data_IF_611517364480
#
_entry.id   IF_611517364480
#
_cell.length_a   1.000
_cell.length_b   1.000
_cell.length_c   1.000
_cell.angle_alpha   90.00
_cell.angle_beta   90.00
_cell.angle_gamma   90.00
#
_symmetry.space_group_name_H-M   'P 1'
#
loop_
_entity.id
_entity.type
_entity.pdbx_description
1 polymer ?
#
# COMPACT_ATOMS: atom_id res chain seq x y z
N UNK A 1 8.19 -13.95 4.16
CA UNK A 1 8.15 -14.51 2.53
C UNK A 1 6.65 -14.89 2.29
N UNK A 2 6.78 -14.75 0.91
CA UNK A 2 5.24 -14.67 0.23
C UNK A 2 5.35 -15.00 -1.57
N UNK A 3 4.43 -16.28 -1.58
CA UNK A 3 4.30 -16.26 -3.56
C UNK A 3 3.21 -15.33 -3.55
N UNK A 4 4.08 -14.38 -4.82
CA UNK A 4 3.14 -12.99 -5.61
C UNK A 4 3.38 -13.32 -6.92
N UNK A 5 2.33 -13.63 -7.82
CA UNK A 5 2.51 -14.22 -9.07
C UNK A 5 3.38 -15.51 -9.61
N UNK A 6 3.27 -15.97 -8.85
CA UNK A 6 4.00 -17.26 -9.07
C UNK A 6 5.78 -16.61 -8.91
N UNK A 7 6.45 -15.79 -8.00
CA UNK A 7 7.26 -15.59 -7.23
C UNK A 7 7.66 -15.06 -6.24
N UNK A 8 8.77 -15.59 -5.55
CA UNK A 8 8.82 -15.87 -4.02
C UNK A 8 9.72 -14.48 -3.87
N UNK A 9 8.79 -13.57 -2.50
CA UNK A 9 8.90 -12.48 -2.10
C UNK A 9 9.61 -12.14 -1.24
N UNK A 10 10.42 -11.45 -0.32
CA UNK A 10 10.31 -11.12 1.04
C UNK A 10 9.80 -10.20 0.80
N UNK A 11 9.74 -10.03 2.52
CA UNK A 11 9.21 -8.96 3.47
C UNK A 11 9.43 -8.58 4.35
N UNK A 12 9.40 -7.08 4.97
CA UNK A 12 10.08 -6.82 5.76
C UNK A 12 8.98 -5.70 6.26
N UNK A 13 8.98 -5.74 7.83
CA UNK A 13 7.80 -5.35 8.30
C UNK A 13 8.19 -4.26 9.30
N UNK A 14 8.23 -2.83 9.36
CA UNK A 14 8.10 -2.04 10.02
C UNK A 14 7.12 -2.23 11.40
N UNK A 15 6.88 -2.16 12.62
CA UNK A 15 6.00 -2.12 13.47
C UNK A 15 6.11 -1.44 14.71
N UNK A 16 5.37 -0.91 15.38
CA UNK A 16 5.14 0.39 16.31
C UNK A 16 4.39 -0.09 16.99
N UNK A 17 4.62 -0.43 18.32
CA UNK A 17 3.23 -0.21 19.50
C UNK A 17 2.46 -1.51 18.91
N UNK A 18 3.15 -3.02 18.75
CA UNK A 18 2.78 -3.67 17.86
C UNK A 18 1.68 -4.09 17.14
N UNK A 19 1.71 -2.85 16.15
CA UNK A 19 1.18 -2.65 14.53
C UNK A 19 2.24 -2.49 13.65
N UNK A 20 1.98 -3.11 12.75
CA UNK A 20 2.55 -3.08 11.50
C UNK A 20 2.02 -1.46 10.73
N UNK A 21 3.14 -1.00 10.69
CA UNK A 21 3.28 0.44 10.05
C UNK A 21 3.52 0.68 8.79
N UNK A 22 4.78 -0.28 7.83
CA UNK A 22 5.21 -0.24 7.09
C UNK A 22 5.27 -1.49 6.32
N UNK A 23 5.00 -2.15 5.19
CA UNK A 23 5.60 -2.96 4.24
C UNK A 23 6.54 -3.06 3.21
N UNK A 24 8.05 -3.78 3.56
CA UNK A 24 8.30 -3.47 1.96
C UNK A 24 8.70 -4.66 1.41
N UNK A 25 8.08 -5.21 -0.11
CA UNK A 25 7.97 -6.12 -0.59
C UNK A 25 9.48 -6.12 -1.32
N UNK A 26 10.01 -7.36 -1.47
CA UNK A 26 11.18 -7.02 -2.85
C UNK A 26 11.27 -8.39 -3.20
N UNK A 27 12.57 -8.91 -4.04
CA UNK A 27 12.61 -9.73 -4.62
C UNK A 27 14.00 -10.24 -3.71
N UNK A 28 14.37 -11.25 -3.67
CA UNK A 28 15.55 -11.50 -2.35
C UNK A 28 16.41 -11.18 -3.22
N UNK A 29 18.01 -10.04 -2.81
CA UNK A 29 19.11 -9.82 -3.05
C UNK A 29 18.85 -8.75 -4.40
N UNK A 30 17.47 -8.53 -4.57
CA UNK A 30 17.29 -7.49 -5.44
C UNK A 30 16.48 -6.08 -5.49
N UNK A 31 15.98 -5.25 -6.20
CA UNK A 31 15.10 -3.94 -5.21
C UNK A 31 14.20 -4.33 -4.79
N UNK A 32 13.34 -3.13 -4.13
CA UNK A 32 12.31 -2.95 -3.60
C UNK A 32 11.40 -2.61 -4.63
N UNK A 33 10.22 -3.64 -4.87
CA UNK A 33 9.36 -3.90 -5.78
C UNK A 33 8.10 -2.67 -5.10
N UNK A 34 7.42 -2.77 -3.85
CA UNK A 34 6.31 -2.38 -3.77
C UNK A 34 6.93 -1.85 -1.93
N UNK A 35 6.42 -0.60 -1.64
CA UNK A 35 6.17 -0.68 -0.09
C UNK A 35 4.81 -0.20 0.68
N UNK A 36 4.06 -0.56 0.96
CA UNK A 36 2.90 -0.31 1.49
C UNK A 36 3.24 0.07 3.42
N UNK A 37 2.27 1.63 3.21
CA UNK A 37 2.82 1.78 4.20
C UNK A 37 0.85 2.44 4.74
N UNK A 38 0.99 2.08 6.27
CA UNK A 38 -0.56 1.94 6.93
C UNK A 38 -0.20 2.90 8.24
N UNK A 39 0.84 3.93 8.18
CA UNK A 39 1.08 4.89 9.41
C UNK A 39 0.22 5.98 9.09
N UNK A 40 -0.43 6.55 9.89
CA UNK A 40 -1.07 7.53 10.03
C UNK A 40 -0.54 9.26 10.03
N UNK A 41 1.19 9.05 10.65
CA UNK A 41 1.94 9.69 10.81
C UNK A 41 2.79 10.12 9.67
N UNK A 42 3.22 9.36 8.43
CA UNK A 42 3.98 9.46 7.46
C UNK A 42 2.66 10.10 6.20
N UNK A 43 3.32 11.02 5.55
CA UNK A 43 2.57 11.91 4.80
C UNK A 43 3.34 12.12 3.24
N UNK A 44 2.40 11.88 2.12
CA UNK A 44 2.90 12.15 0.61
C UNK A 44 3.44 12.92 0.77
N UNK A 45 4.54 13.66 -0.71
CA UNK A 45 5.52 14.65 -0.65
C UNK A 45 3.85 15.86 -1.11
N UNK A 46 2.72 15.18 -1.53
CA UNK A 46 1.72 16.03 -1.72
C UNK A 46 0.44 16.28 -0.76
N UNK A 47 1.17 16.27 0.35
CA UNK A 47 0.65 16.55 2.22
C UNK A 47 -0.50 15.61 2.30
N UNK A 48 -1.08 14.92 1.40
CA UNK A 48 -1.96 13.46 1.82
C UNK A 48 -1.55 12.64 2.73
N UNK A 49 -2.26 12.15 3.35
CA UNK A 49 -2.21 11.00 4.05
C UNK A 49 -2.93 9.85 4.89
N UNK A 50 -2.96 8.95 5.42
CA UNK A 50 -4.27 8.53 5.85
C UNK A 50 -5.17 8.94 6.50
N UNK A 51 -6.20 8.94 6.28
CA UNK A 51 -7.50 10.09 6.94
C UNK A 51 -7.99 10.83 5.74
N UNK A 52 -7.20 11.59 5.02
CA UNK A 52 -7.55 12.37 3.73
C UNK A 52 -8.56 11.79 3.27
N UNK A 53 -9.53 12.71 3.17
CA UNK A 53 -10.89 12.05 2.24
C UNK A 53 -10.69 12.64 0.87
N UNK A 54 -11.32 11.53 0.22
CA UNK A 54 -11.21 11.08 -1.16
C UNK A 54 -11.87 12.65 -1.64
N UNK A 55 -12.81 13.15 -1.33
CA UNK A 55 -13.11 14.56 -1.87
C UNK A 55 -12.58 16.12 -1.98
N UNK A 56 -11.07 15.33 -0.97
CA UNK A 56 -10.22 16.86 -1.05
C UNK A 56 -8.85 16.60 -2.26
N UNK A 57 -8.83 15.35 -2.54
CA UNK A 57 -7.46 14.82 -3.56
C UNK A 57 -8.67 14.67 -5.10
N UNK A 58 -10.00 14.13 -4.93
CA UNK A 58 -10.49 13.49 -6.08
C UNK A 58 -12.47 14.44 -6.22
N UNK A 59 -12.58 15.07 -7.73
CA UNK A 59 -13.97 15.08 -7.68
C UNK A 59 -15.06 13.75 -7.61
N UNK A 60 -14.73 12.79 -8.52
CA UNK A 60 -15.26 11.67 -8.33
C UNK A 60 -14.32 10.64 -8.89
N UNK A 61 -14.58 9.06 -8.86
CA UNK A 61 -14.22 8.00 -9.09
C UNK A 61 -14.10 8.00 -10.37
N UNK A 62 -14.84 8.37 -11.47
CA UNK A 62 -15.13 7.77 -12.78
C UNK A 62 -13.70 8.33 -13.85
N UNK A 63 -12.75 9.28 -13.40
CA UNK A 63 -12.03 9.94 -14.44
C UNK A 63 -10.63 8.95 -14.52
N UNK A 64 -10.51 7.62 -14.85
CA UNK A 64 -9.81 6.73 -14.35
C UNK A 64 -8.24 6.63 -13.71
N UNK A 65 -8.82 7.54 -12.73
CA UNK A 65 -7.73 7.80 -11.52
C UNK A 65 -7.99 6.88 -10.82
N UNK A 66 -9.02 6.14 -10.85
CA UNK A 66 -9.19 5.06 -9.72
C UNK A 66 -10.04 3.96 -10.07
N UNK A 67 -9.90 2.67 -9.66
CA UNK A 67 -10.45 1.36 -9.97
C UNK A 67 -10.37 0.22 -8.87
N UNK A 68 -11.13 -0.92 -8.96
CA UNK A 68 -11.45 -1.62 -7.47
C UNK A 68 -9.96 -1.70 -7.39
N UNK A 69 -9.74 -2.15 -6.29
CA UNK A 69 -8.67 -3.31 -5.95
C UNK A 69 -8.57 -4.63 -5.72
N UNK A 70 -8.08 -5.00 -6.42
CA UNK A 70 -8.22 -6.60 -7.24
C UNK A 70 -7.76 -7.41 -5.76
N UNK A 71 -7.07 -6.81 -5.00
CA UNK A 71 -7.23 -7.80 -3.36
C UNK A 71 -8.60 -8.02 -2.76
N UNK A 72 -9.39 -7.08 -2.97
CA UNK A 72 -10.56 -6.89 -1.87
C UNK A 72 -11.82 -7.22 -2.63
N UNK A 73 -12.11 -7.44 -3.73
CA UNK A 73 -13.00 -7.68 -4.90
C UNK A 73 -13.14 -9.59 -4.43
N UNK A 74 -12.50 -10.24 -3.40
CA UNK A 74 -13.07 -11.95 -3.29
C UNK A 74 -13.01 -11.57 -2.06
N UNK A 75 -13.90 -10.52 -1.52
CA UNK A 75 -14.35 -10.81 -0.22
C UNK A 75 -16.12 -10.80 -0.27
N UNK A 76 -16.76 -11.04 -1.22
CA UNK A 76 -18.24 -11.64 -1.73
C UNK A 76 -18.46 -12.95 -1.70
#
# INVERSE_FOLDING_TARGET
>A
MQIEQGQLMSLFQGINNFQEKIVIYGVENEEVKRIEIVDEDIKTIWDTKIGTLFSQIYQNAVQSSCYPDSKQTNMV
#
